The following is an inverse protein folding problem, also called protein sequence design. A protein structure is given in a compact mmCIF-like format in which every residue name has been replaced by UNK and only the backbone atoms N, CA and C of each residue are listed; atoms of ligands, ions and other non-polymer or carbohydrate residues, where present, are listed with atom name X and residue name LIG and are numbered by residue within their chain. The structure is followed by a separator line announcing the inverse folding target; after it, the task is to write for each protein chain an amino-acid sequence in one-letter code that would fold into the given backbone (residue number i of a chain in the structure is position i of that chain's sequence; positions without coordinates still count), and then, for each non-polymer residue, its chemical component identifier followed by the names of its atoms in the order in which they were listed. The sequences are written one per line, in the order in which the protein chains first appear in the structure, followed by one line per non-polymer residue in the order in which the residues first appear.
data_IF_248685973945
#
_entry.id   IF_248685973945
#
_cell.length_a   1.000
_cell.length_b   1.000
_cell.length_c   1.000
_cell.angle_alpha   90.00
_cell.angle_beta   90.00
_cell.angle_gamma   90.00
#
_symmetry.space_group_name_H-M   'P 1'
#
loop_
_entity.id
_entity.type
_entity.pdbx_description
1 polymer ?
#
# COMPACT_ATOMS: atom_id res chain seq x y z
N UNK A 1 -27.10 -9.96 -15.78
CA UNK A 1 -28.05 -8.83 -14.98
C UNK A 1 -28.21 -7.37 -15.99
N UNK A 2 -29.29 -6.73 -15.53
CA UNK A 2 -29.70 -5.72 -16.30
C UNK A 2 -29.28 -4.40 -16.23
N UNK A 3 -29.32 -3.90 -17.67
CA UNK A 3 -27.92 -2.99 -17.44
C UNK A 3 -28.68 -1.80 -16.56
N UNK A 4 -29.60 -1.10 -16.08
CA UNK A 4 -30.51 -0.37 -15.77
C UNK A 4 -30.15 -0.82 -14.18
N UNK A 5 -29.86 -1.70 -13.56
CA UNK A 5 -29.31 -2.36 -12.20
C UNK A 5 -28.07 -1.35 -12.21
N UNK A 6 -27.05 -2.07 -13.03
CA UNK A 6 -25.95 -1.75 -12.81
C UNK A 6 -25.76 -0.13 -12.92
N UNK A 7 -26.67 0.94 -13.44
CA UNK A 7 -26.44 2.19 -13.46
C UNK A 7 -27.69 2.91 -12.61
N UNK A 8 -27.67 2.17 -11.23
CA UNK A 8 -28.96 2.97 -10.39
C UNK A 8 -28.01 3.52 -9.54
N UNK A 9 -26.88 3.60 -9.19
CA UNK A 9 -26.09 4.93 -8.73
C UNK A 9 -25.68 5.92 -9.33
N UNK A 10 -25.94 5.86 -10.38
CA UNK A 10 -24.88 6.85 -11.37
C UNK A 10 -25.97 7.68 -11.76
N UNK A 11 -25.98 9.16 -12.02
CA UNK A 11 -26.50 10.15 -13.01
C UNK A 11 -25.93 10.18 -14.44
N UNK A 12 -26.67 9.47 -15.40
CA UNK A 12 -26.29 9.44 -16.62
C UNK A 12 -27.39 9.95 -17.35
N UNK A 13 -27.03 10.04 -19.14
CA UNK A 13 -28.22 10.14 -19.93
C UNK A 13 -27.92 8.94 -20.95
N UNK A 14 -29.36 8.73 -21.57
CA UNK A 14 -29.23 7.76 -22.27
C UNK A 14 -29.33 8.45 -23.46
N UNK A 15 -27.86 8.31 -24.45
CA UNK A 15 -27.90 9.06 -25.68
C UNK A 15 -28.26 8.33 -27.05
N UNK A 16 -28.62 6.32 -26.47
CA UNK A 16 -29.02 5.72 -27.68
C UNK A 16 -29.23 4.56 -27.33
N UNK A 17 -30.48 3.90 -27.60
CA UNK A 17 -30.77 2.30 -27.02
C UNK A 17 -31.33 1.98 -25.67
N UNK A 18 -31.19 1.17 -24.98
CA UNK A 18 -31.97 0.90 -24.29
C UNK A 18 -31.00 0.33 -22.97
N UNK A 19 -31.34 0.52 -21.90
CA UNK A 19 -31.19 0.13 -20.31
C UNK A 19 -31.43 -1.29 -19.97
N UNK A 20 -32.50 -1.65 -20.29
CA UNK A 20 -32.83 -2.88 -20.00
C UNK A 20 -32.15 -4.25 -21.01
N UNK A 21 -31.31 -3.86 -21.41
CA UNK A 21 -30.02 -4.60 -22.24
C UNK A 21 -29.55 -5.82 -20.89
N UNK A 22 -29.58 -7.02 -21.30
CA UNK A 22 -28.92 -7.65 -20.63
C UNK A 22 -27.04 -7.54 -20.50
N UNK A 23 -26.28 -7.88 -19.57
CA UNK A 23 -24.99 -7.40 -19.85
C UNK A 23 -24.30 -8.64 -18.45
N UNK A 24 -23.22 -8.92 -19.29
CA UNK A 24 -22.54 -10.22 -18.28
C UNK A 24 -21.15 -9.58 -17.43
N UNK A 25 -21.14 -8.38 -17.52
CA UNK A 25 -19.52 -8.01 -17.29
C UNK A 25 -19.39 -6.29 -17.63
N UNK A 26 -18.65 -5.93 -16.59
CA UNK A 26 -18.52 -4.53 -17.10
C UNK A 26 -16.97 -4.67 -17.34
N UNK A 27 -16.29 -3.79 -18.70
CA UNK A 27 -15.10 -3.92 -18.91
C UNK A 27 -14.42 -2.57 -19.27
N UNK A 28 -13.41 -1.99 -18.34
CA UNK A 28 -12.54 -0.91 -19.12
C UNK A 28 -11.46 -1.34 -20.42
N UNK A 29 -11.05 -2.08 -20.35
CA UNK A 29 -9.74 -2.60 -21.51
C UNK A 29 -10.43 -3.23 -22.17
N UNK A 30 -10.37 -2.63 -23.63
CA UNK A 30 -10.75 -2.94 -25.00
C UNK A 30 -10.71 -4.49 -25.60
N UNK A 31 -9.79 -4.53 -25.01
CA UNK A 31 -8.55 -6.28 -25.57
C UNK A 31 -9.67 -7.10 -24.70
N UNK A 32 -10.60 -6.98 -23.40
CA UNK A 32 -11.04 -8.33 -22.88
C UNK A 32 -12.83 -8.23 -22.87
N UNK A 33 -13.12 -7.37 -24.01
CA UNK A 33 -14.24 -6.98 -24.53
C UNK A 33 -15.04 -8.44 -24.94
N UNK A 34 -16.19 -8.87 -24.61
CA UNK A 34 -16.62 -9.87 -25.26
C UNK A 34 -17.84 -9.53 -25.29
N UNK A 35 -19.03 -10.62 -26.24
CA UNK A 35 -20.48 -10.48 -26.17
C UNK A 35 -21.19 -10.24 -24.44
N UNK A 36 -22.39 -9.78 -24.88
CA UNK A 36 -22.87 -9.11 -23.62
C UNK A 36 -22.01 -8.29 -22.63
N UNK A 37 -20.66 -7.63 -23.35
CA UNK A 37 -20.18 -6.87 -21.80
C UNK A 37 -20.38 -5.22 -21.96
N UNK A 38 -20.19 -4.31 -21.10
CA UNK A 38 -20.81 -3.00 -21.56
C UNK A 38 -18.60 -2.30 -21.51
N UNK A 39 -18.81 -1.98 -22.31
CA UNK A 39 -17.45 -1.31 -22.22
C UNK A 39 -17.20 0.39 -21.85
N UNK A 40 -16.47 0.41 -20.90
CA UNK A 40 -16.27 1.58 -20.14
C UNK A 40 -15.00 2.50 -20.26
N UNK A 41 -15.39 3.50 -21.34
CA UNK A 41 -13.69 4.27 -21.88
C UNK A 41 -13.34 5.17 -21.20
N UNK A 42 -12.01 4.71 -20.57
CA UNK A 42 -11.45 5.35 -19.59
C UNK A 42 -10.77 6.59 -20.05
N UNK A 43 -10.78 7.64 -19.83
CA UNK A 43 -9.83 8.40 -20.04
C UNK A 43 -8.94 8.12 -18.89
N UNK A 44 -7.13 7.75 -19.52
CA UNK A 44 -5.75 7.22 -18.67
C UNK A 44 -5.06 8.64 -18.77
N UNK A 45 -4.01 8.57 -18.28
CA UNK A 45 -3.10 9.26 -18.45
C UNK A 45 -2.15 9.82 -19.44
N UNK A 46 -1.85 8.59 -19.85
CA UNK A 46 -1.63 8.48 -21.78
C UNK A 46 -2.48 7.94 -23.05
N UNK A 47 -3.12 7.69 -22.57
CA UNK A 47 -4.24 6.76 -23.36
C UNK A 47 -5.80 7.11 -22.90
N UNK A 48 -6.61 7.69 -24.16
CA UNK A 48 -8.01 8.24 -23.98
C UNK A 48 -8.52 6.92 -24.48
N UNK A 49 -9.37 6.12 -23.65
CA UNK A 49 -10.09 5.11 -23.88
C UNK A 49 -11.38 5.57 -24.77
N UNK A 50 -11.65 6.58 -24.79
CA UNK A 50 -12.59 6.74 -26.23
C UNK A 50 -12.02 6.27 -27.15
N UNK A 51 -11.03 6.58 -27.97
CA UNK A 51 -10.23 6.25 -28.99
C UNK A 51 -10.62 4.33 -29.41
N UNK A 52 -10.88 3.68 -28.47
CA UNK A 52 -11.23 2.16 -28.22
C UNK A 52 -12.97 2.10 -28.49
N UNK A 53 -13.31 2.57 -28.57
CA UNK A 53 -14.78 2.40 -28.48
C UNK A 53 -15.63 1.69 -30.04
N UNK A 54 -14.81 2.06 -30.77
CA UNK A 54 -15.35 1.43 -32.16
C UNK A 54 -14.79 -0.13 -32.05
N UNK A 55 -13.57 -0.08 -31.59
CA UNK A 55 -12.75 -1.48 -31.37
C UNK A 55 -13.92 -2.37 -30.70
N UNK A 56 -14.39 -2.08 -28.92
CA UNK A 56 -14.98 -2.73 -28.02
C UNK A 56 -16.56 -2.96 -28.74
N UNK A 57 -17.36 -1.80 -29.57
CA UNK A 57 -18.26 -2.66 -30.21
C UNK A 57 -18.09 -3.41 -31.35
N UNK A 58 -16.97 -3.41 -31.95
CA UNK A 58 -16.83 -5.13 -32.93
C UNK A 58 -16.60 -6.26 -32.14
N UNK A 59 -15.85 -5.55 -31.12
CA UNK A 59 -15.43 -7.19 -30.14
C UNK A 59 -16.78 -7.55 -29.43
N UNK A 60 -18.08 -7.27 -29.64
CA UNK A 60 -19.05 -7.39 -28.90
C UNK A 60 -19.62 -6.85 -28.05
N UNK A 61 -19.60 -5.56 -27.45
CA UNK A 61 -19.74 -4.67 -26.39
C UNK A 61 -21.31 -4.79 -26.71
N UNK A 62 -22.29 -4.75 -25.79
CA UNK A 62 -23.88 -4.75 -25.40
C UNK A 62 -24.16 -3.03 -25.40
N UNK A 63 -23.00 -2.28 -24.70
CA UNK A 63 -23.28 -0.72 -24.54
C UNK A 63 -21.96 -0.63 -24.24
N UNK A 64 -22.06 0.49 -24.43
CA UNK A 64 -20.89 1.36 -23.94
C UNK A 64 -21.20 3.14 -23.35
N UNK A 65 -19.80 2.93 -21.99
CA UNK A 65 -19.82 4.44 -21.25
C UNK A 65 -19.44 5.46 -21.59
N UNK A 66 -19.37 6.98 -21.53
CA UNK A 66 -18.32 7.65 -22.70
C UNK A 66 -18.70 8.86 -21.51
N UNK A 67 -17.57 9.59 -21.98
CA UNK A 67 -17.98 11.23 -20.85
C UNK A 67 -17.71 12.60 -22.21
N UNK A 68 -17.50 12.12 -23.39
CA UNK A 68 -16.99 12.88 -24.27
C UNK A 68 -17.93 12.59 -25.50
N UNK A 69 -18.54 13.52 -26.18
CA UNK A 69 -19.33 13.46 -27.40
C UNK A 69 -18.22 12.89 -28.23
N UNK A 70 -19.00 12.08 -28.99
CA UNK A 70 -18.54 11.12 -30.45
C UNK A 70 -20.18 10.44 -31.40
N UNK A 71 -19.40 10.37 -32.46
CA UNK A 71 -20.37 9.78 -33.40
C UNK A 71 -20.22 7.83 -33.32
N UNK A 72 -21.25 7.34 -32.35
CA UNK A 72 -21.29 6.10 -32.92
C UNK A 72 -22.58 5.18 -33.41
N UNK A 73 -22.30 5.04 -35.10
CA UNK A 73 -23.05 5.16 -35.92
C UNK A 73 -24.19 3.38 -35.45
N UNK A 74 -23.41 2.48 -35.20
CA UNK A 74 -24.13 1.05 -34.87
C UNK A 74 -25.10 1.19 -33.78
N UNK A 75 -26.11 0.36 -34.10
CA UNK A 75 -27.41 0.26 -32.86
C UNK A 75 -26.43 -0.41 -31.75
N UNK A 76 -26.05 0.11 -30.89
CA UNK A 76 -25.61 -0.29 -29.45
C UNK A 76 -26.06 0.92 -28.35
N UNK A 77 -26.47 0.52 -27.56
CA UNK A 77 -26.69 1.27 -26.30
C UNK A 77 -25.37 2.29 -25.72
N UNK A 78 -25.35 3.68 -25.49
CA UNK A 78 -24.58 4.52 -25.58
C UNK A 78 -25.21 5.11 -24.25
N UNK A 79 -24.05 5.37 -23.33
CA UNK A 79 -24.63 5.82 -21.96
C UNK A 79 -23.37 6.94 -21.82
N UNK A 80 -23.67 7.76 -21.60
CA UNK A 80 -23.15 9.47 -21.39
C UNK A 80 -23.18 9.78 -19.80
N UNK A 81 -22.06 9.97 -18.64
CA UNK A 81 -21.96 10.18 -17.65
C UNK A 81 -20.70 11.65 -17.80
N UNK A 82 -20.51 12.29 -16.48
CA UNK A 82 -20.00 13.20 -16.98
C UNK A 82 -17.87 12.48 -16.28
N UNK A 83 -17.78 11.46 -15.38
CA UNK A 83 -17.09 10.86 -15.10
C UNK A 83 -16.90 9.38 -15.13
N UNK A 84 -16.27 8.91 -16.21
CA UNK A 84 -16.10 7.22 -16.68
C UNK A 84 -15.52 6.48 -15.43
N UNK A 85 -14.79 7.78 -15.03
CA UNK A 85 -13.78 6.43 -13.76
C UNK A 85 -14.70 6.33 -12.69
N UNK A 86 -15.73 7.40 -12.45
CA UNK A 86 -16.51 7.55 -11.07
C UNK A 86 -17.81 6.57 -11.51
N UNK A 87 -18.03 6.26 -12.99
CA UNK A 87 -19.24 5.84 -13.03
C UNK A 87 -18.03 4.35 -13.01
N UNK A 88 -17.63 4.10 -13.26
CA UNK A 88 -16.47 2.66 -13.38
C UNK A 88 -16.58 2.17 -11.51
N UNK A 89 -16.49 2.78 -10.82
CA UNK A 89 -16.74 2.36 -9.76
C UNK A 89 -18.14 2.39 -8.89
N UNK A 90 -18.82 3.03 -9.62
CA UNK A 90 -20.49 2.31 -8.58
C UNK A 90 -20.93 1.47 -9.70
N UNK A 91 -20.72 1.19 -11.05
CA UNK A 91 -20.75 0.24 -12.07
C UNK A 91 -20.21 -1.27 -11.79
N UNK A 92 -19.30 -1.16 -10.95
CA UNK A 92 -18.51 -2.42 -10.18
C UNK A 92 -19.13 -2.72 -8.97
N UNK A 93 -19.57 -1.93 -8.40
CA UNK A 93 -20.24 -2.41 -6.59
C UNK A 93 -21.29 -2.81 -6.86
N UNK A 94 -22.09 -2.63 -8.01
CA UNK A 94 -23.20 -2.92 -8.18
C UNK A 94 -23.00 -4.61 -9.24
N UNK A 95 -22.43 -4.09 -10.33
CA UNK A 95 -21.79 -5.68 -10.70
C UNK A 95 -21.84 -6.93 -9.58
N UNK A 96 -20.90 -6.18 -8.75
CA UNK A 96 -20.34 -7.57 -7.73
C UNK A 96 -21.03 -7.19 -6.16
N UNK A 97 -22.36 -6.87 -6.25
CA UNK A 97 -22.91 -6.92 -5.38
C UNK A 97 -22.96 -6.34 -3.73
N UNK A 98 -22.58 -4.98 -4.36
CA UNK A 98 -22.10 -3.93 -3.33
C UNK A 98 -21.57 -4.88 -2.03
N UNK A 99 -20.27 -4.83 -2.34
CA UNK A 99 -19.67 -6.48 -1.18
C UNK A 99 -18.72 -5.44 0.64
N UNK A 100 -19.00 -4.14 0.08
CA UNK A 100 -18.52 -3.12 0.71
C UNK A 100 -19.62 -2.90 1.99
N UNK A 101 -20.92 -3.45 1.64
CA UNK A 101 -22.04 -3.45 2.89
C UNK A 101 -21.81 -5.08 3.51
N UNK A 102 -20.89 -5.77 3.38
CA UNK A 102 -20.69 -7.36 4.08
C UNK A 102 -19.87 -7.24 4.89
N UNK A 103 -18.47 -5.86 4.94
CA UNK A 103 -17.40 -5.70 5.36
C UNK A 103 -17.45 -4.58 6.31
N UNK A 104 -16.50 -4.88 7.48
CA UNK A 104 -15.71 -3.35 7.73
C UNK A 104 -14.59 -3.04 6.82
N UNK A 105 -15.16 -1.55 6.04
CA UNK A 105 -13.80 -1.59 5.61
C UNK A 105 -12.62 -0.38 6.18
N UNK A 106 -11.42 -0.68 5.64
CA UNK A 106 -10.56 0.23 6.65
C UNK A 106 -9.39 1.01 5.32
N UNK A 107 -9.16 1.65 5.21
CA UNK A 107 -8.52 2.28 3.91
C UNK A 107 -7.36 2.92 5.02
N UNK A 108 -5.87 3.17 4.40
CA UNK A 108 -4.62 4.02 5.01
C UNK A 108 -4.16 4.57 4.01
N UNK A 109 -3.74 6.36 4.27
CA UNK A 109 -3.03 6.41 3.66
C UNK A 109 -2.08 7.27 4.33
N UNK A 110 -0.84 8.14 3.34
CA UNK A 110 0.14 8.30 3.48
C UNK A 110 1.07 8.34 3.27
N UNK A 111 2.48 8.78 3.36
CA UNK A 111 3.54 8.98 2.46
C UNK A 111 4.51 7.29 2.85
N UNK A 112 4.58 7.26 4.29
CA UNK A 112 5.39 5.96 4.47
C UNK A 112 4.64 5.42 5.58
N UNK A 113 5.28 4.18 6.34
CA UNK A 113 4.18 3.33 7.17
C UNK A 113 3.38 2.26 6.32
N UNK A 114 2.71 2.77 5.88
CA UNK A 114 1.45 2.12 5.19
C UNK A 114 1.04 0.66 5.23
N UNK A 115 2.42 -0.19 4.38
CA UNK A 115 2.69 -1.75 4.52
C UNK A 115 2.60 -1.69 6.01
N UNK A 116 3.27 -1.42 7.13
CA UNK A 116 3.47 -2.03 8.16
C UNK A 116 2.24 -1.89 8.91
N UNK A 117 1.66 -0.69 8.77
CA UNK A 117 0.66 -0.58 9.30
C UNK A 117 -0.51 -1.53 9.18
N UNK A 118 -0.98 -2.03 7.52
CA UNK A 118 -1.79 -2.78 7.39
C UNK A 118 -1.19 -4.55 7.87
N UNK A 119 0.52 -4.26 8.08
CA UNK A 119 0.21 -5.79 8.89
C UNK A 119 -0.24 -5.71 10.25
N UNK A 120 0.68 -4.83 10.67
CA UNK A 120 0.12 -4.90 11.96
C UNK A 120 -1.24 -5.12 12.59
N UNK A 121 -2.04 -4.53 11.72
CA UNK A 121 -3.61 -4.27 11.76
C UNK A 121 -4.28 -5.79 11.63
N UNK A 122 -3.60 -6.26 10.35
CA UNK A 122 -4.15 -7.96 10.26
C UNK A 122 -3.54 -8.94 11.46
N UNK A 123 -2.05 -8.63 12.10
CA UNK A 123 -2.01 -9.15 12.92
C UNK A 123 -2.78 -9.56 14.08
N UNK A 124 -3.10 -8.33 14.63
CA UNK A 124 -3.74 -8.11 15.28
C UNK A 124 -5.79 -8.53 15.19
N UNK A 125 -5.95 -8.13 14.11
CA UNK A 125 -7.37 -9.06 13.12
C UNK A 125 -7.16 -10.66 13.72
N UNK A 126 -5.86 -11.28 13.16
CA UNK A 126 -5.91 -12.67 13.00
C UNK A 126 -5.72 -12.79 14.38
N UNK A 127 -5.31 -12.27 16.05
CA UNK A 127 -4.96 -12.73 16.55
C UNK A 127 -6.27 -12.39 17.85
N UNK A 128 -7.13 -12.12 17.14
CA UNK A 128 -8.80 -11.58 17.56
C UNK A 128 -9.45 -13.22 16.88
N UNK A 129 -9.00 -13.72 15.90
CA UNK A 129 -9.61 -14.86 15.26
C UNK A 129 -10.70 -14.02 14.18
N UNK A 130 -9.85 -12.60 13.96
CA UNK A 130 -11.21 -11.94 12.79
C UNK A 130 -10.70 -12.24 11.49
N UNK A 131 -10.87 -13.04 10.45
CA UNK A 131 -10.70 -13.31 8.79
C UNK A 131 -10.32 -11.62 8.28
N UNK A 132 -9.36 -11.22 7.48
CA UNK A 132 -9.13 -10.10 6.41
C UNK A 132 -8.70 -10.32 5.44
N UNK A 133 -9.13 -9.33 4.70
CA UNK A 133 -8.26 -9.64 3.43
C UNK A 133 -7.51 -8.15 3.56
N UNK A 134 -6.21 -8.37 2.28
CA UNK A 134 -5.59 -6.67 1.86
C UNK A 134 -5.75 -6.45 0.68
N UNK A 135 -5.69 -5.58 0.33
CA UNK A 135 -5.02 -4.75 -0.82
C UNK A 135 -4.15 -4.00 -0.54
N UNK A 136 -2.78 -4.25 -1.60
CA UNK A 136 -1.75 -3.07 -1.97
C UNK A 136 -0.65 -3.77 -2.30
N UNK A 137 0.50 -3.00 -2.16
CA UNK A 137 1.83 -3.09 -3.16
C UNK A 137 2.27 -4.61 -3.58
N UNK A 138 1.53 -5.44 -2.31
CA UNK A 138 2.10 -7.16 -2.37
C UNK A 138 1.07 -8.11 -3.33
N UNK A 139 -0.18 -6.76 -3.61
CA UNK A 139 -1.32 -7.32 -4.71
C UNK A 139 -2.46 -7.79 -3.57
N UNK A 140 -3.41 -8.61 -3.94
CA UNK A 140 -4.71 -8.88 -2.95
C UNK A 140 -4.25 -10.28 -2.55
N UNK A 141 -4.52 -9.86 -0.87
CA UNK A 141 -4.08 -11.44 -0.06
C UNK A 141 -5.23 -11.85 0.13
N UNK A 142 -5.81 -13.17 0.65
CA UNK A 142 -6.99 -13.49 1.09
C UNK A 142 -6.68 -15.03 1.77
N UNK A 143 -6.40 -15.30 3.11
CA UNK A 143 -5.73 -15.90 4.23
C UNK A 143 -4.31 -16.10 3.06
N UNK A 144 -4.09 -17.60 2.50
CA UNK A 144 -2.66 -17.53 2.17
C UNK A 144 -2.41 -17.68 0.43
N UNK A 145 -3.75 -17.09 -0.06
CA UNK A 145 -3.95 -16.55 -1.31
C UNK A 145 -2.93 -15.14 -1.40
N UNK A 146 -2.30 -15.00 -2.40
CA UNK A 146 -1.45 -13.89 -3.20
C UNK A 146 -2.21 -13.46 -4.75
N UNK A 147 -3.15 -12.14 -5.27
CA UNK A 147 -3.47 -12.58 -6.24
C UNK A 147 -2.33 -10.54 -6.92
N UNK A 148 -1.64 -11.17 -7.99
CA UNK A 148 -1.11 -9.83 -8.09
C UNK A 148 -1.94 -8.52 -8.81
N UNK A 149 -1.44 -7.37 -8.74
CA UNK A 149 -1.97 -6.25 -8.97
C UNK A 149 -0.87 -5.04 -9.59
N UNK A 150 -1.14 -4.52 -10.96
CA UNK A 150 -0.60 -3.21 -11.29
C UNK A 150 -0.38 -2.78 -10.62
N UNK A 151 -1.11 -2.23 -9.56
CA UNK A 151 -0.88 -1.06 -9.00
C UNK A 151 -1.36 -1.08 -7.06
N UNK A 152 -0.92 0.01 -6.35
CA UNK A 152 -0.78 -0.33 -5.41
C UNK A 152 -2.48 -0.71 -4.70
N UNK A 153 -3.09 0.51 -5.48
CA UNK A 153 -4.43 0.77 -5.71
C UNK A 153 -5.11 0.23 -6.88
N UNK A 154 -5.77 -0.87 -6.84
CA UNK A 154 -5.53 -1.47 -8.07
C UNK A 154 -7.16 -0.29 -9.15
N UNK A 155 -7.36 -0.53 -10.18
CA UNK A 155 -8.80 0.35 -10.33
C UNK A 155 -9.88 -0.48 -9.78
N UNK A 156 -10.88 0.71 -9.77
CA UNK A 156 -12.22 0.68 -8.83
C UNK A 156 -12.80 -1.18 -9.52
N UNK A 157 -12.57 -1.79 -10.58
CA UNK A 157 -13.14 -2.90 -11.22
C UNK A 157 -12.80 -3.77 -9.89
N UNK A 158 -11.29 -4.12 -10.33
CA UNK A 158 -10.36 -4.88 -9.30
C UNK A 158 -10.39 -5.09 -7.86
N UNK A 159 -10.58 -3.87 -7.48
CA UNK A 159 -11.11 -3.69 -5.89
C UNK A 159 -12.49 -4.66 -5.53
N UNK A 160 -13.32 -3.91 -6.30
CA UNK A 160 -15.15 -4.90 -5.85
C UNK A 160 -15.19 -6.19 -5.89
N UNK A 161 -14.22 -6.41 -7.43
CA UNK A 161 -14.05 -8.21 -7.14
C UNK A 161 -13.12 -8.40 -6.10
N UNK A 162 -12.24 -8.11 -5.77
CA UNK A 162 -11.32 -8.61 -4.33
C UNK A 162 -12.54 -8.37 -3.25
N UNK A 163 -13.51 -7.53 -3.33
CA UNK A 163 -14.14 -7.39 -2.24
C UNK A 163 -15.09 -8.54 -2.31
N UNK A 164 -15.42 -8.92 -3.11
CA UNK A 164 -16.80 -9.91 -3.59
C UNK A 164 -15.92 -11.19 -3.14
N UNK A 165 -14.61 -11.48 -3.65
CA UNK A 165 -14.12 -12.92 -3.15
C UNK A 165 -13.57 -12.91 -1.22
N UNK A 166 -13.53 -11.44 -0.96
CA UNK A 166 -13.39 -11.56 0.54
C UNK A 166 -14.24 -12.42 1.39
N UNK A 167 -15.51 -11.71 1.18
CA UNK A 167 -16.86 -11.85 0.73
C UNK A 167 -17.06 -13.39 0.93
N UNK A 168 -17.19 -13.99 0.03
CA UNK A 168 -17.59 -15.46 -0.26
C UNK A 168 -16.03 -16.15 0.36
N UNK A 169 -14.86 -15.80 0.65
CA UNK A 169 -13.90 -16.77 1.49
C UNK A 169 -14.65 -15.94 2.86
N UNK A 170 -15.41 -15.55 3.53
CA UNK A 170 -15.94 -15.38 4.50
C UNK A 170 -15.35 -14.76 5.73
N UNK A 171 -14.31 -13.30 4.59
CA UNK A 171 -13.45 -12.06 5.42
C UNK A 171 -14.75 -11.52 6.04
N UNK A 172 -14.19 -10.86 7.28
CA UNK A 172 -15.14 -10.01 7.97
C UNK A 172 -14.56 -8.28 8.00
N UNK A 173 -13.28 -8.00 7.23
CA UNK A 173 -12.89 -7.05 7.20
C UNK A 173 -11.92 -6.95 5.64
N UNK A 174 -11.87 -5.84 5.42
CA UNK A 174 -11.05 -5.33 4.20
C UNK A 174 -10.46 -4.19 4.20
N UNK A 175 -9.23 -4.40 4.29
CA UNK A 175 -7.92 -3.23 4.31
C UNK A 175 -7.31 -3.18 3.23
N UNK A 176 -7.00 -1.59 2.81
CA UNK A 176 -6.62 -1.22 1.40
C UNK A 176 -5.72 -0.46 1.82
N UNK A 177 -4.52 -0.37 0.68
CA UNK A 177 -4.16 1.06 0.98
C UNK A 177 -4.30 1.71 -0.59
N UNK A 178 -4.98 3.00 0.13
CA UNK A 178 -5.47 4.07 -0.69
C UNK A 178 -4.75 4.77 -0.96
N UNK A 179 -3.69 4.69 -2.11
CA UNK A 179 -2.76 5.56 -2.65
C UNK A 179 -3.60 7.20 -3.45
N UNK A 180 -2.29 8.13 -2.97
CA UNK A 180 -3.13 9.50 -3.64
C UNK A 180 -3.62 9.37 -4.74
N UNK A 181 -3.42 9.15 -6.14
CA UNK A 181 -3.56 8.64 -7.21
C UNK A 181 -4.55 7.71 -7.43
N UNK A 182 -4.47 6.95 -6.47
CA UNK A 182 -5.82 6.02 -6.08
C UNK A 182 -6.70 6.68 -5.52
N UNK A 183 -7.09 7.61 -5.00
CA UNK A 183 -8.37 8.95 -4.91
C UNK A 183 -8.20 9.58 -5.85
N UNK A 184 -7.42 10.16 -6.15
CA UNK A 184 -7.86 11.14 -7.20
C UNK A 184 -8.45 10.59 -8.65
N UNK A 185 -8.05 9.16 -8.61
CA UNK A 185 -8.35 8.53 -10.29
C UNK A 185 -9.82 7.75 -9.52
N UNK A 186 -10.50 8.27 -8.34
CA UNK A 186 -11.75 7.47 -8.37
C UNK A 186 -11.78 6.20 -8.20
N UNK A 187 -10.63 5.77 -7.61
CA UNK A 187 -10.92 4.02 -7.62
C UNK A 187 -11.46 3.04 -6.77
N UNK A 188 -11.79 4.41 -5.61
CA UNK A 188 -12.60 3.90 -4.15
C UNK A 188 -13.89 4.52 -3.98
N UNK A 189 -14.02 5.52 -5.05
CA UNK A 189 -15.64 5.91 -4.50
C UNK A 189 -16.61 5.48 -4.43
N UNK A 190 -16.87 4.62 -4.94
CA UNK A 190 -18.04 3.29 -4.76
C UNK A 190 -17.73 2.67 -2.66
N UNK A 191 -16.89 3.07 -2.58
CA UNK A 191 -16.97 2.96 -1.07
C UNK A 191 -17.02 3.87 0.31
N UNK A 192 -18.05 3.85 1.10
CA UNK A 192 -17.85 4.53 2.20
C UNK A 192 -17.43 3.70 3.16
N UNK A 193 -15.78 4.13 3.51
CA UNK A 193 -15.05 3.29 4.93
C UNK A 193 -15.64 3.44 5.78
N UNK A 194 -16.04 2.25 7.06
CA UNK A 194 -16.09 2.57 7.92
C UNK A 194 -14.48 3.06 8.80
N UNK A 195 -13.06 2.80 8.53
CA UNK A 195 -12.00 3.67 9.02
C UNK A 195 -11.00 4.03 7.95
N UNK A 196 -10.39 5.27 8.16
CA UNK A 196 -9.43 5.96 7.27
C UNK A 196 -8.93 6.01 8.07
N UNK A 197 -7.13 5.70 7.80
CA UNK A 197 -6.25 6.02 8.60
C UNK A 197 -5.16 7.19 8.01
N UNK A 198 -4.40 7.88 8.64
CA UNK A 198 -3.42 8.90 7.93
C UNK A 198 -2.54 8.40 8.69
N UNK A 199 -0.92 8.15 8.20
CA UNK A 199 -0.05 8.05 8.88
C UNK A 199 0.62 8.91 8.88
N UNK A 200 1.32 9.49 7.86
CA UNK A 200 2.07 10.69 7.69
C UNK A 200 2.06 11.47 6.44
N UNK A 201 2.92 13.10 6.39
CA UNK A 201 2.99 13.07 5.07
C UNK A 201 4.46 13.76 5.09
N UNK A 202 5.39 13.64 3.59
CA UNK A 202 6.70 13.75 3.41
C UNK A 202 6.88 14.36 1.75
N UNK A 203 7.86 14.83 1.41
CA UNK A 203 7.98 14.89 0.53
C UNK A 203 8.35 13.44 -0.41
N UNK A 204 7.56 13.49 -1.53
CA UNK A 204 7.80 11.94 -2.36
C UNK A 204 6.84 12.53 -3.70
N UNK A 205 6.66 11.60 -4.39
CA UNK A 205 5.37 11.88 -5.19
C UNK A 205 5.41 12.87 -6.10
N UNK A 206 6.12 13.63 -6.47
CA UNK A 206 5.73 15.16 -7.34
C UNK A 206 6.76 14.33 -8.15
N UNK A 207 6.32 14.76 -9.78
CA UNK A 207 6.91 14.74 -11.08
C UNK A 207 5.51 14.75 -12.30
N UNK A 208 5.87 14.87 -13.48
CA UNK A 208 5.05 14.11 -14.50
C UNK A 208 3.96 13.94 -14.56
N UNK A 209 4.24 12.41 -14.10
CA UNK A 209 2.98 11.79 -13.99
C UNK A 209 2.78 10.94 -12.63
N UNK A 210 2.88 12.09 -11.78
CA UNK A 210 2.54 11.26 -10.40
C UNK A 210 1.58 13.32 -10.04
N UNK A 211 1.92 13.89 -8.75
CA UNK A 211 1.37 15.09 -8.61
C UNK A 211 2.18 16.48 -9.00
N UNK A 212 1.37 17.14 -9.30
CA UNK A 212 2.16 18.85 -9.82
C UNK A 212 3.08 19.42 -9.00
N UNK A 213 2.56 19.09 -7.61
CA UNK A 213 3.06 19.74 -6.37
C UNK A 213 2.57 19.11 -5.02
N UNK A 214 3.34 19.28 -3.68
CA UNK A 214 2.95 18.56 -2.91
C UNK A 214 1.48 18.86 -2.28
N UNK A 215 0.65 20.33 -2.68
CA UNK A 215 -0.62 20.52 -2.38
C UNK A 215 -1.60 19.61 -3.24
N UNK A 216 -1.15 19.60 -4.40
CA UNK A 216 -2.11 18.65 -5.06
C UNK A 216 -1.63 17.15 -4.34
N UNK A 217 -1.12 16.61 -3.82
CA UNK A 217 -0.79 15.63 -3.36
C UNK A 217 -1.33 15.34 -1.83
N UNK A 218 -1.44 16.32 -1.44
CA UNK A 218 -1.75 16.30 0.08
C UNK A 218 -3.18 16.39 0.16
N UNK A 219 -4.21 17.07 -0.82
CA UNK A 219 -5.45 17.36 -1.52
C UNK A 219 -6.04 15.98 -1.34
N UNK A 220 -4.89 15.35 -2.23
CA UNK A 220 -5.30 14.01 -2.98
C UNK A 220 -5.73 13.05 -2.17
N UNK A 221 -4.87 12.95 -0.49
CA UNK A 221 -5.11 12.04 0.65
C UNK A 221 -6.04 12.64 1.34
N UNK A 222 -6.56 13.85 1.16
CA UNK A 222 -7.38 14.30 2.47
C UNK A 222 -9.09 13.63 1.97
N UNK A 223 -9.05 13.16 0.58
CA UNK A 223 -10.24 13.18 -0.10
C UNK A 223 -10.85 11.60 0.46
N UNK A 224 -9.79 11.22 1.21
CA UNK A 224 -10.22 9.58 1.78
C UNK A 224 -11.07 10.04 3.21
N UNK A 225 -10.70 11.08 3.83
CA UNK A 225 -11.55 11.86 5.04
C UNK A 225 -12.72 12.26 4.71
N UNK A 226 -13.10 12.53 3.21
CA UNK A 226 -14.60 12.68 3.10
C UNK A 226 -15.76 11.35 2.63
N UNK A 227 -14.85 10.53 2.57
CA UNK A 227 -15.08 8.75 2.71
C UNK A 227 -15.33 7.81 2.85
N UNK A 228 -14.71 8.28 4.56
CA UNK A 228 -14.80 7.34 5.89
C UNK A 228 -15.52 7.74 6.46
N UNK A 229 -16.02 7.19 7.77
CA UNK A 229 -17.33 7.37 9.17
C UNK A 229 -16.15 7.40 10.17
N UNK A 230 -14.89 7.06 10.60
CA UNK A 230 -14.19 7.81 11.48
C UNK A 230 -12.25 7.91 10.80
N UNK A 231 -11.65 9.14 11.21
CA UNK A 231 -10.40 8.58 10.92
C UNK A 231 -9.82 8.94 11.39
N UNK A 232 -8.40 8.26 11.33
CA UNK A 232 -7.62 8.25 12.49
C UNK A 232 -6.06 8.41 12.25
N UNK A 233 -5.79 9.86 12.94
CA UNK A 233 -4.95 10.56 12.88
C UNK A 233 -3.47 10.75 13.18
N UNK A 234 -2.34 10.55 12.63
CA UNK A 234 -1.53 11.32 13.21
C UNK A 234 -1.05 12.65 14.10
N UNK A 235 -1.16 13.01 15.28
CA UNK A 235 -1.61 14.39 15.58
C UNK A 235 -0.11 15.19 15.35
N UNK A 236 0.79 14.50 15.29
CA UNK A 236 2.23 14.77 15.55
C UNK A 236 3.20 15.40 13.86
N UNK A 237 2.09 14.77 13.44
CA UNK A 237 2.28 15.45 11.85
C UNK A 237 2.36 16.59 11.40
N UNK A 238 3.13 17.28 10.55
CA UNK A 238 2.84 18.64 10.17
C UNK A 238 2.04 19.71 9.58
N UNK A 239 1.21 18.28 8.64
CA UNK A 239 0.17 18.71 7.96
C UNK A 239 -1.41 18.28 8.54
N UNK A 240 -1.57 17.79 9.95
CA UNK A 240 -2.38 17.29 10.73
C UNK A 240 -3.14 18.48 10.54
N UNK A 241 -3.59 19.72 10.74
CA UNK A 241 -4.56 20.56 10.48
C UNK A 241 -4.63 21.00 9.38
N UNK A 242 -3.75 20.77 8.14
CA UNK A 242 -4.70 20.79 6.75
C UNK A 242 -4.93 19.52 6.28
N UNK A 243 -4.69 18.27 7.14
CA UNK A 243 -5.81 17.43 6.31
C UNK A 243 -6.83 17.07 6.93
N UNK A 244 -7.03 17.76 8.08
CA UNK A 244 -8.23 17.62 8.80
C UNK A 244 -9.01 18.62 8.77
N UNK A 245 -8.58 19.58 7.69
CA UNK A 245 -9.69 21.06 7.49
C UNK A 245 -10.74 20.50 7.02
N UNK A 246 -11.31 20.00 5.88
CA UNK A 246 -12.33 19.65 5.19
C UNK A 246 -12.78 17.78 5.32
N UNK A 247 -12.18 17.32 6.70
CA UNK A 247 -12.95 15.79 6.87
C UNK A 247 -13.98 16.24 7.11
N UNK A 248 -14.87 15.30 6.86
CA UNK A 248 -16.00 14.87 7.14
C UNK A 248 -16.86 14.39 8.48
N UNK A 249 -15.33 13.54 8.73
CA UNK A 249 -15.58 12.35 9.18
C UNK A 249 -15.56 12.58 11.34
N UNK A 250 -15.93 11.46 11.35
CA UNK A 250 -15.11 11.58 13.13
C UNK A 250 -13.63 11.24 13.36
N UNK A 251 -13.46 12.36 14.14
CA UNK A 251 -11.79 12.20 14.36
C UNK A 251 -11.00 11.81 15.88
N UNK A 252 -10.28 10.52 15.71
CA UNK A 252 -9.72 10.50 16.63
C UNK A 252 -8.17 10.19 16.25
N UNK A 253 -6.99 10.57 17.50
CA UNK A 253 -6.00 11.30 17.02
C UNK A 253 -5.19 10.11 17.82
N UNK A 254 -3.45 9.81 17.11
CA UNK A 254 -3.03 9.19 18.12
C UNK A 254 -1.65 10.07 18.02
N UNK A 255 -0.50 9.41 18.88
CA UNK A 255 0.75 10.14 18.47
C UNK A 255 1.99 10.56 20.15
N UNK A 256 2.56 11.23 20.14
CA UNK A 256 3.19 11.42 21.13
C UNK A 256 2.79 12.69 21.84
N UNK A 257 2.23 13.49 21.26
CA UNK A 257 1.67 14.83 21.53
C UNK A 257 0.41 14.59 23.13
N UNK A 258 1.04 15.53 24.11
CA UNK A 258 -0.33 14.88 25.22
C UNK A 258 -2.00 14.80 24.75
N UNK A 259 -2.22 15.96 23.79
CA UNK A 259 -3.42 16.07 23.09
C UNK A 259 -3.84 14.48 22.28
N UNK A 260 -3.02 14.57 21.95
CA UNK A 260 -4.03 13.03 21.14
C UNK A 260 -4.74 12.18 22.12
N UNK A 261 -5.69 11.32 21.29
CA UNK A 261 -6.37 10.72 22.12
C UNK A 261 -5.84 9.51 22.69
N UNK A 262 -4.98 8.85 22.02
CA UNK A 262 -3.52 7.89 22.52
C UNK A 262 -2.79 8.32 22.29
N UNK A 263 -1.96 8.92 23.40
CA UNK A 263 -0.50 9.02 23.46
C UNK A 263 0.16 7.76 23.75
N UNK A 264 1.38 7.73 22.77
CA UNK A 264 2.47 7.19 23.26
C UNK A 264 3.54 7.83 24.06
N UNK A 265 4.18 6.91 24.51
CA UNK A 265 5.12 7.40 25.64
C UNK A 265 5.88 6.23 26.44
N UNK A 266 7.55 6.84 26.86
CA UNK A 266 7.97 5.74 27.31
C UNK A 266 8.65 4.59 26.13
N UNK A 267 8.90 4.77 25.41
CA UNK A 267 9.57 4.37 24.19
C UNK A 267 10.70 3.46 24.17
N UNK A 268 11.02 2.36 24.07
CA UNK A 268 12.37 1.81 24.61
C UNK A 268 12.97 0.70 23.50
N UNK A 269 13.84 0.77 22.88
CA UNK A 269 14.28 -0.38 21.75
C UNK A 269 14.75 -1.74 22.76
N UNK A 270 14.25 -2.71 22.35
CA UNK A 270 14.29 -4.36 22.63
C UNK A 270 15.13 -4.75 21.27
N UNK A 271 16.42 -5.40 22.21
CA UNK A 271 17.32 -6.52 21.73
C UNK A 271 17.47 -7.97 22.08
N UNK A 272 17.41 -8.75 21.93
CA UNK A 272 17.51 -10.43 22.72
C UNK A 272 17.42 -11.13 21.42
N UNK A 273 18.17 -12.76 21.03
CA UNK A 273 18.33 -13.30 20.45
C UNK A 273 16.89 -13.96 19.63
N UNK A 274 16.62 -13.58 18.52
CA UNK A 274 15.80 -14.09 17.99
C UNK A 274 14.62 -12.64 17.92
N UNK A 275 14.92 -11.98 18.44
CA UNK A 275 14.24 -10.66 18.55
C UNK A 275 14.33 -9.25 18.92
N UNK A 276 14.19 -8.38 17.70
CA UNK A 276 14.42 -7.46 17.54
C UNK A 276 13.11 -6.45 17.40
N UNK A 277 12.80 -5.10 18.13
CA UNK A 277 11.61 -4.86 18.18
C UNK A 277 11.62 -3.26 19.52
N UNK A 278 10.57 -2.49 19.59
CA UNK A 278 10.52 -1.76 20.51
C UNK A 278 9.11 -1.93 21.21
N UNK A 279 9.65 -1.28 23.15
CA UNK A 279 8.10 -1.32 23.80
C UNK A 279 8.26 -0.28 23.96
N UNK A 280 6.49 0.03 24.14
CA UNK A 280 6.12 1.32 24.59
C UNK A 280 5.02 2.00 25.66
N UNK A 281 4.62 2.45 25.86
CA UNK A 281 3.84 2.30 26.81
C UNK A 281 2.54 3.42 26.28
N UNK A 282 1.12 3.36 26.50
CA UNK A 282 -0.07 4.28 25.94
C UNK A 282 -1.23 4.85 27.13
N UNK A 283 -1.44 6.19 26.99
CA UNK A 283 -2.39 6.28 27.72
C UNK A 283 -3.49 7.38 27.00
N UNK A 284 -4.29 7.62 27.57
CA UNK A 284 -5.98 8.10 27.42
C UNK A 284 -6.84 7.17 26.89
N UNK A 285 -7.27 7.15 25.83
CA UNK A 285 -8.50 5.59 25.13
C UNK A 285 -8.24 4.45 26.14
N UNK A 286 -6.71 4.23 25.91
CA UNK A 286 -6.23 2.84 26.44
C UNK A 286 -5.13 3.28 27.48
N UNK A 287 -4.81 2.02 28.19
CA UNK A 287 -3.55 2.17 29.14
C UNK A 287 -2.80 0.87 28.59
N UNK A 288 -1.80 0.71 28.31
CA UNK A 288 -1.09 -0.79 27.47
C UNK A 288 0.16 -0.67 27.37
N UNK A 289 0.69 -1.27 28.10
CA UNK A 289 2.41 -1.91 27.54
C UNK A 289 2.79 -2.68 26.47
N UNK A 290 3.07 -2.20 25.80
CA UNK A 290 2.90 -3.15 24.01
C UNK A 290 4.53 -2.91 23.88
N UNK A 291 4.59 -4.17 23.04
CA UNK A 291 5.75 -4.90 22.62
C UNK A 291 5.62 -4.77 20.83
N UNK A 292 6.11 -4.55 20.42
CA UNK A 292 6.18 -4.47 19.08
C UNK A 292 7.76 -5.11 18.23
N UNK A 293 7.01 -6.27 17.69
CA UNK A 293 8.51 -6.92 16.67
C UNK A 293 8.96 -6.49 15.64
N UNK A 294 9.14 -5.24 15.07
CA UNK A 294 9.73 -4.43 14.25
C UNK A 294 10.37 -3.47 14.54
N UNK A 295 11.55 -3.12 14.67
CA UNK A 295 12.82 -2.47 14.65
C UNK A 295 12.29 -1.04 14.54
N UNK A 296 12.94 0.11 15.48
CA UNK A 296 13.09 1.20 15.40
C UNK A 296 11.71 2.29 15.59
N UNK A 297 12.02 3.53 16.06
CA UNK A 297 10.85 4.52 16.54
C UNK A 297 10.09 4.53 15.66
N UNK A 298 9.93 4.75 14.55
CA UNK A 298 8.92 4.83 13.33
C UNK A 298 7.61 3.59 13.82
N UNK A 299 8.17 2.66 14.14
CA UNK A 299 7.23 1.39 14.19
C UNK A 299 5.92 1.47 15.57
N UNK A 300 6.77 2.75 16.50
CA UNK A 300 5.55 3.10 17.28
C UNK A 300 4.14 3.96 16.79
N UNK A 301 4.99 4.88 16.10
CA UNK A 301 3.66 5.64 15.07
C UNK A 301 2.97 4.60 14.55
N UNK A 302 3.23 3.20 13.57
CA UNK A 302 2.41 2.54 12.91
C UNK A 302 1.69 1.93 14.01
N UNK A 303 2.34 1.71 15.17
CA UNK A 303 1.85 0.75 15.91
C UNK A 303 0.78 1.45 16.79
N UNK A 304 0.71 3.03 17.22
CA UNK A 304 -0.08 3.54 17.56
C UNK A 304 -1.48 3.69 16.56
N UNK A 305 -1.16 3.72 15.50
CA UNK A 305 -2.49 3.56 14.10
C UNK A 305 -2.89 2.36 13.92
N UNK A 306 -2.16 1.61 14.09
CA UNK A 306 -2.68 0.24 14.01
C UNK A 306 -3.44 -0.23 14.90
N UNK A 307 -3.35 0.38 16.51
CA UNK A 307 -4.08 -0.16 17.79
C UNK A 307 -4.89 0.60 18.13
N UNK A 308 -4.63 2.07 17.24
CA UNK A 308 -6.09 3.27 17.59
C UNK A 308 -7.28 2.57 16.67
N UNK A 309 -7.22 1.99 15.83
CA UNK A 309 -8.08 1.31 14.84
C UNK A 309 -8.87 0.20 15.47
N UNK A 310 -7.63 -0.61 15.98
CA UNK A 310 -8.51 -1.23 16.46
C UNK A 310 -9.33 -1.59 17.64
N UNK A 311 -8.85 -0.62 18.44
CA UNK A 311 -9.72 0.10 19.52
C UNK A 311 -10.89 0.70 19.10
N UNK A 312 -11.33 0.96 18.69
CA UNK A 312 -12.04 1.77 17.88
C UNK A 312 -13.17 0.34 16.87
N UNK A 313 -12.56 -0.44 16.64
CA UNK A 313 -13.09 -1.58 15.97
C UNK A 313 -13.62 -2.23 17.74
N UNK A 314 -13.76 -1.68 18.76
CA UNK A 314 -13.66 -2.73 19.54
C UNK A 314 -13.08 -4.17 20.10
N UNK A 315 -11.71 -4.13 19.72
CA UNK A 315 -10.89 -5.50 19.24
C UNK A 315 -10.02 -5.53 21.35
N UNK A 316 -9.82 -6.99 21.24
CA UNK A 316 -9.78 -6.95 22.55
C UNK A 316 -8.12 -6.35 22.96
N UNK A 317 -7.51 -6.08 24.23
CA UNK A 317 -6.41 -5.78 24.48
C UNK A 317 -5.78 -7.06 24.87
N UNK A 318 -5.51 -7.71 24.69
CA UNK A 318 -4.69 -9.15 24.59
C UNK A 318 -4.77 -9.48 23.00
N UNK A 319 -5.46 -9.43 22.00
CA UNK A 319 -5.28 -10.03 20.80
C UNK A 319 -4.28 -8.42 20.39
N UNK A 320 -5.22 -7.03 20.74
CA UNK A 320 -4.03 -6.14 20.03
C UNK A 320 -2.02 -6.48 21.10
N UNK A 321 -2.18 -6.84 22.07
CA UNK A 321 -0.98 -6.93 22.40
C UNK A 321 -0.26 -8.05 21.88
N UNK A 322 -1.09 -9.62 21.77
CA UNK A 322 0.02 -10.27 21.04
C UNK A 322 -0.01 -10.27 19.47
N UNK A 323 -0.73 -9.80 18.25
CA UNK A 323 -0.71 -9.10 17.34
C UNK A 323 0.53 -8.38 17.01
N UNK A 324 1.00 -7.11 18.01
CA UNK A 324 2.07 -6.29 17.56
C UNK A 324 3.10 -6.98 18.45
N UNK A 325 3.06 -8.11 19.18
CA UNK A 325 4.54 -8.73 19.38
C UNK A 325 4.88 -9.15 18.90
N UNK A 326 3.81 -9.93 17.76
CA UNK A 326 3.86 -11.17 16.61
C UNK A 326 3.88 -11.03 15.21
N UNK A 327 3.87 -9.61 15.39
CA UNK A 327 3.50 -9.03 13.86
C UNK A 327 4.91 -9.19 12.45
N UNK A 328 4.78 -9.54 11.61
CA UNK A 328 5.85 -9.70 10.38
C UNK A 328 5.54 -9.43 9.20
N UNK A 329 6.31 -8.52 8.62
CA UNK A 329 6.13 -7.99 7.36
C UNK A 329 7.01 -8.47 6.49
N UNK A 330 6.76 -9.52 5.66
CA UNK A 330 7.38 -9.71 4.39
C UNK A 330 8.35 -8.85 3.80
N UNK A 331 9.98 -9.69 4.41
CA UNK A 331 10.79 -8.20 3.63
C UNK A 331 11.19 -6.85 3.43
N UNK A 332 10.46 -6.97 5.33
CA UNK A 332 10.68 -5.33 5.83
C UNK A 332 10.90 -5.52 7.25
N UNK A 333 12.48 -5.50 7.44
CA UNK A 333 12.90 -5.94 8.54
C UNK A 333 12.79 -7.19 8.97
N UNK A 334 12.81 -7.93 8.07
CA UNK A 334 11.58 -9.73 8.97
C UNK A 334 12.87 -9.96 10.03
N UNK A 335 12.40 -10.73 11.23
CA UNK A 335 13.33 -11.27 11.22
C UNK A 335 13.03 -12.90 11.47
N UNK A 336 14.60 -13.36 10.71
CA UNK A 336 14.88 -15.12 10.77
C UNK A 336 14.95 -15.75 11.49
N UNK A 337 14.11 -16.61 12.18
CA UNK A 337 14.39 -17.39 13.28
C UNK A 337 16.24 -17.80 13.05
N UNK A 338 16.88 -17.93 13.58
CA UNK A 338 18.07 -18.67 13.26
C UNK A 338 18.93 -19.48 14.58
N UNK A 339 19.64 -20.11 14.47
CA UNK A 339 19.86 -20.54 15.47
C UNK A 339 21.32 -19.94 15.76
N UNK A 340 22.05 -19.55 17.20
CA UNK A 340 23.00 -18.83 17.51
C UNK A 340 22.42 -17.53 18.15
N UNK A 341 23.30 -16.39 18.99
CA UNK A 341 24.04 -15.43 19.60
C UNK A 341 23.31 -14.31 18.28
N UNK A 342 23.14 -13.76 17.42
CA UNK A 342 22.83 -13.02 16.27
C UNK A 342 21.18 -13.41 15.80
N UNK A 343 20.83 -12.08 15.47
CA UNK A 343 19.59 -11.83 14.80
C UNK A 343 20.00 -11.64 13.40
N UNK A 344 18.87 -12.36 12.48
CA UNK A 344 19.38 -12.27 10.85
C UNK A 344 17.80 -11.26 10.45
N UNK A 345 17.99 -10.08 9.55
CA UNK A 345 16.82 -9.74 8.99
C UNK A 345 16.93 -9.97 7.61
N UNK A 346 15.83 -9.54 7.12
CA UNK A 346 15.46 -9.55 5.62
C UNK A 346 15.06 -8.50 5.55
N UNK A 347 15.60 -7.21 4.41
CA UNK A 347 14.60 -5.89 3.90
C UNK A 347 15.03 -5.66 2.65
N UNK A 348 13.53 -5.22 2.03
CA UNK A 348 13.41 -4.73 0.71
C UNK A 348 14.30 -3.38 0.35
N UNK A 349 15.36 -3.07 1.38
CA UNK A 349 16.07 -2.01 1.22
C UNK A 349 16.37 -1.95 -0.47
N UNK A 350 16.97 -1.01 -1.13
CA UNK A 350 17.31 -1.41 -2.43
C UNK A 350 17.95 -0.04 -3.04
N UNK A 351 17.82 1.16 -2.23
CA UNK A 351 18.88 2.28 -2.64
C UNK A 351 19.17 2.82 -1.60
N UNK A 352 20.00 3.79 -1.99
CA UNK A 352 20.87 4.92 -0.53
C UNK A 352 20.25 4.80 0.65
N UNK A 353 19.31 5.87 0.48
CA UNK A 353 17.99 5.85 1.22
C UNK A 353 17.71 5.12 2.10
N UNK A 354 17.13 4.36 1.61
CA UNK A 354 16.16 3.07 2.45
C UNK A 354 17.57 2.12 3.25
N UNK A 355 18.38 2.07 2.65
CA UNK A 355 19.37 1.28 3.25
C UNK A 355 20.27 2.34 4.22
N UNK A 356 20.27 3.20 4.36
CA UNK A 356 20.64 4.29 5.15
C UNK A 356 19.65 4.16 6.66
N UNK A 357 18.43 4.38 5.98
CA UNK A 357 17.33 4.47 7.03
C UNK A 357 17.48 2.92 8.10
N UNK A 358 17.43 1.59 6.93
CA UNK A 358 17.49 0.27 7.82
C UNK A 358 18.98 0.63 8.50
N UNK A 359 19.76 1.01 8.21
CA UNK A 359 21.07 0.39 9.21
C UNK A 359 21.28 1.26 10.54
N UNK A 360 20.81 3.06 10.05
CA UNK A 360 20.58 3.82 10.94
C UNK A 360 19.82 3.24 12.42
N UNK A 361 18.89 2.67 11.98
CA UNK A 361 17.54 2.59 12.73
C UNK A 361 18.52 1.54 13.43
N UNK A 362 19.73 0.08 12.93
CA UNK A 362 19.87 -1.14 13.63
C UNK A 362 20.81 -0.72 14.84
N UNK A 363 21.72 0.52 14.04
CA UNK A 363 22.75 1.42 15.00
C UNK A 363 22.09 2.12 16.34
N UNK A 364 21.06 1.87 15.97
CA UNK A 364 20.41 2.47 17.27
C UNK A 364 20.46 0.92 18.61
N UNK A 365 20.12 0.38 18.36
CA UNK A 365 20.35 -0.92 19.01
C UNK A 365 21.39 -1.59 19.72
N UNK A 366 22.49 -0.72 19.27
CA UNK A 366 23.85 -0.79 19.26
C UNK A 366 24.60 -2.50 19.23
N UNK A 367 24.45 -2.68 18.10
CA UNK A 367 24.95 -4.01 17.86
C UNK A 367 26.25 -4.35 18.00
N UNK A 368 27.22 -5.50 18.63
CA UNK A 368 28.28 -5.23 18.79
C UNK A 368 29.45 -5.40 17.02
N UNK A 369 28.50 -6.36 16.11
CA UNK A 369 28.80 -6.19 14.76
C UNK A 369 27.56 -6.00 13.88
N UNK A 370 27.62 -5.29 13.11
CA UNK A 370 26.51 -5.20 12.04
C UNK A 370 27.24 -5.34 10.53
N UNK A 371 26.53 -6.15 9.86
CA UNK A 371 26.75 -6.68 8.73
C UNK A 371 26.01 -6.21 7.89
N UNK A 372 25.97 -5.69 6.70
CA UNK A 372 25.25 -5.52 5.49
C UNK A 372 25.58 -6.61 4.26
N UNK A 373 24.63 -7.72 3.67
CA UNK A 373 24.62 -7.84 2.50
C UNK A 373 23.81 -7.61 1.46
N UNK A 374 24.31 -7.45 0.34
CA UNK A 374 23.52 -6.73 -0.28
C UNK A 374 24.33 -6.78 -2.00
N UNK A 375 23.66 -6.22 -2.92
CA UNK A 375 24.15 -6.40 -4.73
C UNK A 375 23.35 -5.20 -4.99
N UNK A 376 23.11 -5.21 -6.65
CA UNK A 376 22.38 -3.98 -7.27
C UNK A 376 22.12 -4.59 -8.45
N UNK A 377 20.82 -4.26 -8.66
CA UNK A 377 19.77 -4.86 -9.68
C UNK A 377 20.93 -4.35 -11.06
N UNK A 378 20.94 -4.59 -12.32
CA UNK A 378 21.12 -4.28 -13.15
C UNK A 378 20.60 -3.68 -14.46
N UNK A 379 20.65 -3.04 -15.35
CA UNK A 379 20.07 -2.36 -16.45
C UNK A 379 19.15 -1.12 -15.11
N UNK A 380 19.84 -0.07 -14.39
CA UNK A 380 19.66 0.89 -13.83
C UNK A 380 21.00 1.93 -13.76
N UNK A 381 20.65 3.21 -13.25
CA UNK A 381 21.36 4.22 -13.05
C UNK A 381 22.96 3.95 -12.37
N UNK A 382 23.99 3.79 -12.64
CA UNK A 382 24.98 3.29 -11.67
C UNK A 382 24.95 4.69 -10.52
N UNK A 383 24.49 5.41 -10.41
CA UNK A 383 24.73 6.22 -9.35
C UNK A 383 24.39 5.87 -8.27
N UNK A 384 23.27 4.94 -8.38
CA UNK A 384 22.43 4.26 -7.05
C UNK A 384 23.69 3.45 -6.44
N UNK A 385 24.46 3.03 -7.39
CA UNK A 385 25.38 1.73 -7.28
C UNK A 385 26.20 1.98 -6.41
N UNK A 386 26.41 3.49 -6.83
CA UNK A 386 27.50 4.44 -5.76
C UNK A 386 27.10 4.89 -4.00
N UNK A 387 25.88 4.86 -4.43
CA UNK A 387 25.31 6.16 -3.24
C UNK A 387 25.72 5.01 -1.77
N UNK A 388 24.87 3.08 -2.64
CA UNK A 388 24.30 2.28 -1.87
C UNK A 388 26.03 1.59 -1.49
N UNK A 389 27.06 2.05 -1.83
CA UNK A 389 28.41 1.26 -1.22
C UNK A 389 28.62 1.98 -0.56
N UNK A 390 28.86 3.57 -0.48
CA UNK A 390 29.20 4.77 0.63
C UNK A 390 28.19 4.91 1.54
N UNK A 391 26.69 4.45 1.53
CA UNK A 391 25.77 4.17 2.37
C UNK A 391 26.42 3.36 3.58
N UNK A 392 26.59 2.00 2.86
CA UNK A 392 26.97 0.48 3.26
C UNK A 392 27.97 0.70 3.63
N UNK A 393 29.55 1.68 3.51
CA UNK A 393 30.67 1.52 3.79
C UNK A 393 30.66 2.54 5.04
N UNK A 394 30.23 3.23 5.42
CA UNK A 394 29.78 4.41 6.50
C UNK A 394 29.07 3.26 7.27
N UNK A 395 27.73 2.91 7.16
CA UNK A 395 27.27 2.24 8.43
C UNK A 395 27.28 1.21 9.31
N UNK A 396 27.73 0.10 8.37
CA UNK A 396 28.11 -0.89 9.06
C UNK A 396 29.56 -1.81 8.91
N UNK A 397 29.71 -2.21 9.48
CA UNK A 397 31.15 -3.07 10.26
C UNK A 397 31.92 -3.42 8.52
N UNK A 398 31.16 -4.15 8.72
CA UNK A 398 31.29 -4.94 6.93
C UNK A 398 30.03 -5.04 6.67
N UNK A 399 30.62 -4.95 4.61
CA UNK A 399 29.87 -5.38 3.63
C UNK A 399 30.21 -6.44 2.88
N UNK A 400 29.09 -7.22 2.53
CA UNK A 400 29.37 -8.31 1.95
C UNK A 400 28.61 -8.24 0.40
N UNK A 401 29.31 -8.49 -0.36
CA UNK A 401 29.01 -7.66 -1.70
C UNK A 401 28.70 -9.47 -2.60
N UNK A 402 27.42 -9.29 -3.46
CA UNK A 402 26.91 -10.44 -4.02
C UNK A 402 25.82 -9.99 -4.97
N UNK A 403 25.57 -11.54 -5.78
CA UNK A 403 24.70 -10.83 -6.75
C UNK A 403 23.24 -10.56 -6.59
N UNK A 404 22.60 -9.64 -7.71
CA UNK A 404 21.13 -9.16 -6.79
C UNK A 404 20.40 -10.09 -8.29
N UNK A 405 19.46 -8.85 -8.40
CA UNK A 405 18.88 -8.88 -10.29
C UNK A 405 19.74 -8.33 -11.20
N UNK A 406 21.16 -9.22 -12.15
CA UNK A 406 21.94 -8.58 -12.59
C UNK A 406 21.15 -8.33 -14.00
N UNK A 407 20.03 -9.12 -14.31
CA UNK A 407 19.57 -8.86 -15.87
C UNK A 407 20.99 -9.55 -16.65
N UNK A 408 20.62 -8.41 -17.82
CA UNK A 408 21.72 -8.45 -19.19
C UNK A 408 23.45 -8.07 -18.56
N UNK A 409 23.72 -7.51 -17.59
CA UNK A 409 24.91 -7.49 -17.03
C UNK A 409 25.36 -8.23 -16.01
N UNK A 410 27.27 -8.11 -16.15
CA UNK A 410 27.89 -9.10 -15.67
C UNK A 410 27.69 -8.51 -13.99
N UNK A 411 27.57 -9.60 -13.33
CA UNK A 411 27.80 -9.49 -11.83
C UNK A 411 28.47 -8.85 -10.92
N UNK A 412 29.88 -9.03 -11.81
CA UNK A 412 31.64 -8.18 -11.21
C UNK A 412 31.18 -6.91 -11.64
N UNK A 413 30.82 -6.57 -12.71
CA UNK A 413 31.02 -5.21 -13.49
C UNK A 413 30.09 -4.58 -12.12
N UNK A 414 28.87 -5.03 -11.94
CA UNK A 414 27.51 -4.17 -11.11
C UNK A 414 28.54 -4.23 -9.62
N UNK A 415 29.41 -5.28 -8.74
CA UNK A 415 29.83 -5.20 -7.90
C UNK A 415 31.26 -4.17 -7.88
N UNK A 416 31.91 -3.99 -8.95
CA UNK A 416 33.14 -3.02 -9.30
C UNK A 416 32.48 -1.59 -9.22
N UNK A 417 31.03 -1.48 -9.75
CA UNK A 417 30.60 -0.19 -9.52
C UNK A 417 30.37 0.27 -7.96
N UNK A 418 29.76 -0.64 -7.17
CA UNK A 418 29.72 -0.48 -5.67
C UNK A 418 31.05 -0.48 -4.98
N UNK A 419 31.72 -0.77 -5.40
CA UNK A 419 33.23 -0.64 -4.68
C UNK A 419 33.99 0.50 -5.33
N UNK A 420 34.32 0.91 -6.58
CA UNK A 420 34.95 2.26 -7.01
C UNK A 420 34.19 3.23 -6.61
N UNK A 421 33.03 3.24 -7.17
CA UNK A 421 32.09 4.21 -6.73
C UNK A 421 31.19 5.08 -5.43
N UNK A 422 31.45 3.87 -4.87
CA UNK A 422 30.92 3.90 -3.21
C UNK A 422 31.26 3.68 -2.58
N UNK A 423 32.45 1.88 -2.26
CA UNK A 423 32.94 2.09 -0.75
C UNK A 423 34.59 2.42 -0.40
N UNK A 424 35.25 2.62 -1.71
CA UNK A 424 36.08 3.10 -1.70
C UNK A 424 36.42 4.69 -1.42
N UNK A 425 35.54 5.17 -1.07
CA UNK A 425 35.33 6.84 -0.60
C UNK A 425 35.34 6.43 0.71
N UNK A 426 34.57 5.43 1.26
CA UNK A 426 34.83 5.52 2.73
C UNK A 426 35.81 4.53 3.29
N UNK A 427 35.70 4.81 4.69
CA UNK A 427 36.76 3.40 5.14
C UNK A 427 35.99 2.25 6.14
N UNK A 428 35.17 1.97 5.00
CA UNK A 428 34.20 0.31 5.10
C UNK A 428 34.71 -0.18 4.83
N UNK A 429 34.76 -1.47 5.56
CA UNK A 429 35.06 -3.13 5.23
C UNK A 429 34.70 -3.98 4.29
N UNK A 430 34.39 -4.24 3.20
CA UNK A 430 34.21 -5.16 2.57
C UNK A 430 34.84 -6.38 2.19
N UNK A 431 34.10 -7.59 1.16
CA UNK A 431 34.35 -8.95 1.38
C UNK A 431 33.41 -9.20 -0.20
N UNK A 432 34.16 -9.70 -1.14
CA UNK A 432 33.33 -9.97 -2.44
C UNK A 432 32.79 -11.34 -2.59
N UNK A 433 32.24 -12.09 -2.62
CA UNK A 433 31.02 -13.47 -2.67
C UNK A 433 30.13 -13.13 -3.13
N UNK A 434 30.00 -13.20 -4.97
CA UNK A 434 29.23 -13.03 -5.84
C UNK A 434 28.39 -14.32 -5.77
N UNK A 435 28.13 -15.06 -5.70
CA UNK A 435 27.26 -16.40 -5.51
C UNK A 435 26.52 -15.55 -4.45
N UNK A 436 24.98 -15.58 -4.44
CA UNK A 436 24.22 -15.04 -3.09
C UNK A 436 24.33 -15.94 -1.63
N UNK A 437 24.35 -17.11 -2.42
CA UNK A 437 23.88 -18.62 -1.62
C UNK A 437 25.55 -18.47 -0.91
N UNK A 438 26.56 -18.19 -1.36
CA UNK A 438 27.63 -18.39 -0.15
C UNK A 438 28.31 -17.10 0.26
N UNK A 439 27.41 -16.07 -0.28
CA UNK A 439 27.50 -15.35 0.23
C UNK A 439 27.06 -14.95 1.92
N UNK A 440 25.90 -15.64 1.64
CA UNK A 440 24.84 -15.92 3.02
C UNK A 440 25.41 -16.91 4.01
N UNK A 441 26.26 -17.75 3.56
CA UNK A 441 26.64 -18.80 4.32
C UNK A 441 28.05 -18.49 5.11
N UNK A 442 28.88 -17.18 4.28
CA UNK A 442 29.75 -16.55 4.56
C UNK A 442 29.60 -15.34 5.87
N UNK A 443 28.37 -14.98 6.13
CA UNK A 443 27.62 -14.01 6.85
C UNK A 443 27.63 -14.95 8.40
#
# INVERSE_FOLDING_TARGET
MQLSNILKNIEYTLIKGNTETEISDVIYDSRKVTNGTVFVALKGYNVDGHKFVPQAIKSGASAVVISDDMEIPEDITVIKVDDTRKALAYMSAMLFGEPEKELTTIALTGTKGKTTTVAMLKSILDAEGIKSGTIGTLGIIIGNKIYKTNNTTPESYEIQHAMRMMVDAGCKVMIIKASSLGLKWHRTDAIDFDYGIFTNFSHDHIGDSEHKDLEEYLQCKALLFKQCKKGIFNIDDKVFDRITENATCDITTYGFSKKADIVGYDDNLISKPGYIGVNFKTKGLKTLDVNVAIPGRFSVYNALAAMTTAIEMGISDEAILKGLDTVKVKGRVEAVKVPGNYTLLIDYAHNALSMENILETLREYNPHRLIVLFGAGGNRPKVRRYEMGETAGRLADLSVLTEDNSRDEDVMDIINDIIEGGLKKTNGKYVVVPKRQDAIRYC
#
